data_IF_999455249620
#
_entry.id   IF_999455249620
#
_cell.length_a   1.000
_cell.length_b   1.000
_cell.length_c   1.000
_cell.angle_alpha   90.00
_cell.angle_beta   90.00
_cell.angle_gamma   90.00
#
_symmetry.space_group_name_H-M   'P 1'
#
loop_
_entity.id
_entity.type
_entity.pdbx_description
1 polymer ?
#
# COMPACT_ATOMS: atom_id res chain seq x y z
N UNK A 1 18.68 -18.75 -18.23
CA UNK A 1 17.66 -17.38 -18.71
C UNK A 1 17.97 -16.33 -17.41
N UNK A 2 19.04 -15.83 -17.45
CA UNK A 2 19.24 -14.63 -16.55
C UNK A 2 18.80 -13.32 -16.91
N UNK A 3 18.01 -12.64 -16.71
CA UNK A 3 17.99 -11.08 -16.44
C UNK A 3 16.85 -10.52 -16.46
N UNK A 4 15.02 -11.01 -15.94
CA UNK A 4 14.19 -10.34 -15.43
C UNK A 4 14.01 -9.87 -13.65
N UNK A 5 14.41 -9.16 -12.96
CA UNK A 5 14.89 -8.50 -11.89
C UNK A 5 12.87 -9.04 -11.76
N UNK A 6 12.13 -9.83 -10.99
CA UNK A 6 10.92 -9.91 -10.84
C UNK A 6 10.50 -8.29 -10.36
N UNK A 7 9.18 -8.35 -10.90
CA UNK A 7 9.33 -6.37 -10.22
C UNK A 7 8.28 -6.31 -8.99
N UNK A 8 7.74 -7.37 -8.75
CA UNK A 8 6.92 -7.17 -7.46
C UNK A 8 7.55 -6.92 -6.23
N UNK A 9 9.09 -6.72 -5.93
CA UNK A 9 9.47 -6.28 -4.72
C UNK A 9 10.38 -5.25 -5.22
N UNK A 10 9.88 -4.47 -6.12
CA UNK A 10 11.05 -3.00 -6.26
C UNK A 10 10.78 -2.33 -5.10
N UNK A 11 9.81 -1.82 -4.20
CA UNK A 11 9.57 -1.31 -3.07
C UNK A 11 9.81 -1.80 -1.92
N UNK A 12 10.47 -2.89 -1.65
CA UNK A 12 10.84 -3.60 -0.48
C UNK A 12 11.96 -2.93 0.28
N UNK A 13 11.60 -2.92 1.38
CA UNK A 13 12.17 -2.65 2.45
C UNK A 13 11.49 -0.51 2.74
N UNK A 14 10.88 -0.06 1.78
CA UNK A 14 10.11 0.95 1.62
C UNK A 14 9.14 0.97 3.00
N UNK A 15 8.74 1.80 3.74
CA UNK A 15 7.22 1.94 4.88
C UNK A 15 6.56 3.11 4.65
N UNK A 16 5.67 3.03 4.07
CA UNK A 16 3.90 4.22 3.94
C UNK A 16 3.33 4.00 4.82
N UNK A 17 3.22 5.15 5.43
CA UNK A 17 2.16 5.65 6.13
C UNK A 17 0.79 6.07 5.51
N UNK A 18 -0.34 5.50 5.05
CA UNK A 18 -1.96 5.41 4.42
C UNK A 18 -2.98 6.16 5.18
N UNK A 19 -2.80 7.76 5.33
CA UNK A 19 -3.67 8.77 5.96
C UNK A 19 -4.54 9.14 5.26
N UNK A 20 -5.01 8.37 3.86
CA UNK A 20 -6.09 8.73 3.34
C UNK A 20 -7.48 8.21 3.64
N UNK A 21 -8.59 8.39 2.74
CA UNK A 21 -9.86 7.62 3.20
C UNK A 21 -10.52 7.04 1.74
N UNK A 22 -11.24 6.62 1.88
CA UNK A 22 -12.64 6.25 0.74
C UNK A 22 -11.88 5.28 -0.40
N UNK A 23 -11.13 5.62 -1.38
CA UNK A 23 -11.20 4.82 -2.37
C UNK A 23 -9.42 5.07 -3.33
N UNK A 24 -9.16 6.27 -3.51
CA UNK A 24 -8.04 6.91 -4.52
C UNK A 24 -6.85 7.04 -3.48
N UNK A 25 -6.90 7.42 -2.68
CA UNK A 25 -5.74 6.68 -2.01
C UNK A 25 -5.45 5.20 -1.41
N UNK A 26 -6.30 4.74 -0.71
CA UNK A 26 -6.50 3.26 -0.53
C UNK A 26 -5.88 2.24 -1.78
N UNK A 27 -6.24 2.76 -3.16
CA UNK A 27 -5.97 1.99 -3.86
C UNK A 27 -4.48 2.09 -4.47
N UNK A 28 -3.95 3.83 -4.30
CA UNK A 28 -3.00 3.72 -4.23
C UNK A 28 -1.96 3.36 -3.42
N UNK A 29 -2.00 2.88 -2.34
CA UNK A 29 -1.52 2.64 -0.96
C UNK A 29 -1.04 0.97 -1.75
N UNK A 30 -2.48 0.15 -1.88
CA UNK A 30 -2.60 -0.93 -2.45
C UNK A 30 -1.58 -1.53 -3.28
N UNK A 31 -1.42 -0.93 -4.43
CA UNK A 31 -0.63 -0.53 -5.75
C UNK A 31 0.79 -0.48 -4.90
N UNK A 32 1.26 0.13 -4.05
CA UNK A 32 2.47 0.40 -3.45
C UNK A 32 3.01 -1.35 -2.47
N UNK A 33 1.88 -1.36 -1.78
CA UNK A 33 1.95 -2.70 -1.93
C UNK A 33 2.44 -4.04 -1.98
N UNK A 34 1.39 -3.84 -3.01
CA UNK A 34 1.67 -5.00 -4.04
C UNK A 34 3.12 -4.67 -4.93
N UNK A 35 3.76 -3.69 -5.02
CA UNK A 35 5.37 -3.60 -5.36
C UNK A 35 6.36 -3.81 -4.23
N UNK A 36 5.81 -4.24 -3.36
CA UNK A 36 6.62 -4.52 -1.96
C UNK A 36 6.84 -3.66 -1.20
N UNK A 37 6.22 -2.57 -1.01
CA UNK A 37 6.05 -1.61 0.47
C UNK A 37 5.47 -2.57 1.73
N UNK A 38 5.95 -1.99 2.68
CA UNK A 38 5.26 -2.49 4.08
C UNK A 38 4.42 -0.94 4.32
N UNK A 39 3.09 -1.09 3.96
CA UNK A 39 2.29 0.19 4.58
C UNK A 39 1.60 -0.30 5.58
N UNK A 40 1.15 0.41 6.15
CA UNK A 40 0.43 0.85 7.66
C UNK A 40 -0.75 1.89 6.66
N UNK A 41 -1.92 1.21 7.42
CA UNK A 41 -3.20 2.44 7.33
C UNK A 41 -3.36 2.89 8.69
N UNK A 42 -3.66 3.98 8.74
CA UNK A 42 -3.88 4.74 9.91
C UNK A 42 -5.37 5.22 9.91
N UNK A 43 -6.24 5.11 11.04
CA UNK A 43 -7.52 5.00 10.34
C UNK A 43 -8.11 6.46 12.02
N UNK A 44 -9.30 6.49 12.01
CA UNK A 44 -9.50 7.04 12.78
C UNK A 44 -10.60 5.78 13.73
N UNK A 45 -10.35 6.04 15.40
CA UNK A 45 -10.98 5.28 16.27
C UNK A 45 -12.03 4.21 15.56
N UNK A 46 -13.03 4.88 14.97
CA UNK A 46 -14.26 4.44 14.54
C UNK A 46 -14.21 3.39 12.81
N UNK A 47 -12.82 3.56 12.12
CA UNK A 47 -12.45 3.04 10.97
C UNK A 47 -12.74 4.29 10.12
N UNK A 48 -12.10 3.82 8.94
CA UNK A 48 -12.32 4.14 7.56
C UNK A 48 -14.21 4.26 7.31
N UNK A 49 -14.63 5.41 6.33
CA UNK A 49 -16.10 5.43 6.61
C UNK A 49 -16.16 4.31 5.04
N UNK A 50 -15.76 3.64 4.90
CA UNK A 50 -15.94 2.81 3.45
C UNK A 50 -16.15 0.89 4.56
N UNK A 51 -15.98 0.81 5.44
CA UNK A 51 -15.85 -0.19 6.54
C UNK A 51 -17.05 -0.76 7.25
N UNK A 52 -18.52 0.05 6.99
CA UNK A 52 -19.54 0.02 7.33
C UNK A 52 -20.70 1.01 6.99
#
# INVERSE_FOLDING_TARGET
MNGVKRLKDVLKGIKVLDLSRILAGPYCAQLLSDLGAAVTKVEAPWGDDTRG
#
